data_IF_022920199175
#
_entry.id   IF_022920199175
#
_cell.length_a   1.000
_cell.length_b   1.000
_cell.length_c   1.000
_cell.angle_alpha   90.00
_cell.angle_beta   90.00
_cell.angle_gamma   90.00
#
_symmetry.space_group_name_H-M   'P 1'
#
loop_
_entity.id
_entity.type
_entity.pdbx_description
1 polymer ?
#
# COMPACT_ATOMS: atom_id res chain seq x y z
N UNK A 1 5.37 -1.65 13.86
CA UNK A 1 6.13 -0.47 14.21
C UNK A 1 5.86 -0.16 15.38
N UNK A 2 6.75 0.77 16.13
CA UNK A 2 6.24 1.03 17.58
C UNK A 2 5.28 2.19 17.43
N UNK A 3 4.66 2.46 18.48
CA UNK A 3 3.38 3.20 18.36
C UNK A 3 4.26 4.91 18.49
N UNK A 4 3.95 5.90 17.56
CA UNK A 4 4.74 7.16 17.56
C UNK A 4 3.59 8.18 16.80
N UNK A 5 3.41 9.51 16.90
CA UNK A 5 2.90 10.37 15.91
C UNK A 5 3.18 10.71 14.96
N UNK A 6 4.58 10.08 14.33
CA UNK A 6 4.93 9.93 12.90
C UNK A 6 4.46 8.80 11.63
N UNK A 7 4.36 7.88 12.28
CA UNK A 7 4.27 6.45 11.34
C UNK A 7 3.05 5.74 11.86
N UNK A 8 2.96 5.31 13.32
CA UNK A 8 1.43 4.86 13.84
C UNK A 8 1.39 5.40 15.01
N UNK A 9 0.42 6.46 14.65
CA UNK A 9 -0.52 7.32 16.25
C UNK A 9 -0.67 6.78 17.04
N UNK A 10 -1.97 4.99 16.26
CA UNK A 10 -2.45 4.50 17.17
C UNK A 10 -3.78 4.86 17.29
N UNK A 11 -4.41 6.13 16.14
CA UNK A 11 -5.56 6.05 16.16
C UNK A 11 -6.53 5.29 15.66
N UNK A 12 -8.02 5.11 16.29
CA UNK A 12 -8.70 3.87 15.48
C UNK A 12 -8.90 3.92 14.38
N UNK A 13 -9.31 2.96 13.70
CA UNK A 13 -10.13 2.87 11.96
C UNK A 13 -10.89 2.25 11.74
N UNK A 14 -12.02 2.81 11.73
CA UNK A 14 -13.84 2.11 12.30
C UNK A 14 -14.46 1.87 10.80
N UNK A 15 -13.95 2.32 9.80
CA UNK A 15 -14.78 1.74 8.87
C UNK A 15 -13.49 1.53 7.67
N UNK A 16 -13.47 0.72 6.58
CA UNK A 16 -12.85 0.88 4.99
C UNK A 16 -14.03 0.81 4.54
N UNK A 17 -13.40 1.54 3.78
CA UNK A 17 -13.91 1.83 2.34
C UNK A 17 -13.48 1.55 0.63
N UNK A 18 -12.38 1.73 0.97
CA UNK A 18 -11.48 1.55 0.23
C UNK A 18 -9.80 1.16 0.47
N UNK A 19 -9.26 0.36 -0.32
CA UNK A 19 -7.94 -0.44 -0.71
C UNK A 19 -7.22 0.50 -1.51
N UNK A 20 -5.92 0.82 -0.98
CA UNK A 20 -5.10 1.94 -1.64
C UNK A 20 -4.02 0.74 -1.73
N UNK A 21 -3.66 0.87 -3.14
CA UNK A 21 -2.27 0.90 -3.52
C UNK A 21 -1.15 1.57 -4.05
N UNK A 22 -0.13 1.85 -3.32
CA UNK A 22 1.17 2.50 -4.09
C UNK A 22 2.34 1.44 -4.10
N UNK A 23 3.57 2.58 -4.51
CA UNK A 23 4.51 2.32 -4.93
C UNK A 23 5.57 2.72 -4.10
N UNK A 24 6.87 2.42 -3.71
CA UNK A 24 8.03 2.74 -2.59
C UNK A 24 8.73 4.08 -3.59
N UNK A 25 8.34 4.44 -4.42
CA UNK A 25 8.90 5.29 -5.23
C UNK A 25 10.89 5.10 -5.11
N UNK A 26 11.46 4.34 -4.65
CA UNK A 26 12.57 4.27 -4.60
C UNK A 26 13.25 2.36 -4.74
N UNK A 27 13.15 2.52 -6.14
CA UNK A 27 13.95 0.64 -7.03
C UNK A 27 15.09 0.66 -5.99
N UNK A 28 14.75 -1.04 -6.16
CA UNK A 28 15.68 -1.61 -5.29
C UNK A 28 15.61 -2.08 -4.19
N UNK A 29 14.83 -1.21 -3.35
CA UNK A 29 14.72 -0.90 -1.75
C UNK A 29 13.83 -2.42 -0.98
N UNK A 30 13.98 -3.04 -0.15
CA UNK A 30 13.50 -4.40 0.15
C UNK A 30 12.01 -3.68 1.04
N UNK A 31 11.27 -4.88 1.38
CA UNK A 31 10.32 -4.51 2.25
C UNK A 31 11.01 -4.04 3.97
N UNK A 32 12.16 -5.20 4.36
CA UNK A 32 12.75 -4.62 5.47
C UNK A 32 13.05 -2.98 5.53
N UNK A 33 13.92 -2.53 4.58
CA UNK A 33 14.27 -1.39 4.48
C UNK A 33 13.07 -0.09 4.62
N UNK A 34 12.17 -0.66 3.86
CA UNK A 34 11.06 0.04 4.13
C UNK A 34 10.15 0.12 5.16
N UNK A 35 9.95 -0.66 5.93
CA UNK A 35 10.03 -0.74 7.49
C UNK A 35 10.82 -0.16 7.95
N UNK A 36 12.20 -0.27 8.00
CA UNK A 36 13.10 0.62 9.54
C UNK A 36 12.67 1.83 8.65
N UNK A 37 12.80 2.11 7.52
CA UNK A 37 12.52 3.77 7.23
C UNK A 37 11.05 4.58 7.90
N UNK A 38 9.70 3.96 7.77
CA UNK A 38 9.26 3.99 8.81
C UNK A 38 8.98 4.32 10.09
N UNK A 39 9.72 3.11 10.75
CA UNK A 39 10.25 3.11 11.89
C UNK A 39 10.97 4.42 12.37
N UNK A 40 11.88 4.98 12.03
CA UNK A 40 13.01 5.32 11.78
C UNK A 40 12.13 6.10 12.15
N UNK A 41 10.92 7.18 11.62
CA UNK A 41 10.68 8.42 11.37
C UNK A 41 10.09 8.85 13.18
N UNK A 42 9.70 7.80 13.91
CA UNK A 42 9.46 7.93 15.74
C UNK A 42 10.86 8.94 16.09
N UNK A 43 11.80 9.00 15.59
CA UNK A 43 13.34 9.77 16.21
C UNK A 43 13.37 10.92 14.85
N UNK A 44 13.95 10.30 13.55
CA UNK A 44 14.30 11.82 13.15
C UNK A 44 13.07 12.92 12.53
N UNK A 45 11.92 12.67 13.01
CA UNK A 45 10.52 13.38 12.76
C UNK A 45 10.73 14.06 11.29
N UNK A 46 11.03 13.46 10.35
CA UNK A 46 11.27 14.15 9.12
C UNK A 46 10.13 14.10 8.04
N UNK A 47 9.14 13.57 8.24
CA UNK A 47 7.62 13.70 8.16
C UNK A 47 6.68 12.50 8.70
N UNK A 48 5.43 12.43 8.34
CA UNK A 48 4.49 11.55 8.60
C UNK A 48 4.14 10.68 7.77
N UNK A 49 4.72 9.54 7.50
CA UNK A 49 4.37 8.23 6.40
C UNK A 49 4.32 7.11 7.02
N UNK A 50 3.33 5.95 6.67
CA UNK A 50 3.38 4.78 6.81
C UNK A 50 2.56 4.13 5.71
N UNK A 51 2.23 3.33 6.30
CA UNK A 51 1.49 2.19 5.37
C UNK A 51 1.08 0.74 6.45
N UNK A 52 -0.26 0.07 5.90
CA UNK A 52 -0.65 -0.93 6.83
C UNK A 52 0.49 -2.40 6.09
N UNK A 53 0.27 -2.69 5.05
CA UNK A 53 1.07 -3.25 4.68
C UNK A 53 2.53 -2.83 3.51
N UNK A 54 3.57 -3.58 3.64
CA UNK A 54 4.46 -3.28 2.58
C UNK A 54 4.80 -4.87 1.59
N UNK A 55 4.51 -4.74 0.20
CA UNK A 55 4.83 -6.56 -0.29
C UNK A 55 6.54 -6.17 -0.81
N UNK A 56 7.16 -7.12 -0.38
CA UNK A 56 8.47 -6.80 -1.06
C UNK A 56 8.60 -7.24 -2.79
N UNK A 57 9.82 -7.16 -2.93
CA UNK A 57 10.30 -7.45 -4.43
C UNK A 57 10.33 -9.00 -4.84
N UNK A 58 10.52 -9.59 -3.34
CA UNK A 58 10.89 -11.37 -3.76
C UNK A 58 8.75 -11.89 -2.90
N UNK A 59 8.34 -10.91 -2.87
CA UNK A 59 6.66 -11.75 -2.70
C UNK A 59 6.50 -11.15 -1.34
N UNK A 60 7.30 -10.96 -0.36
CA UNK A 60 7.18 -11.48 1.71
C UNK A 60 6.48 -9.97 1.70
N UNK A 61 5.25 -9.98 2.66
CA UNK A 61 4.51 -8.86 3.29
C UNK A 61 4.82 -8.74 4.48
N UNK A 62 5.26 -7.33 5.17
CA UNK A 62 5.35 -7.21 6.59
C UNK A 62 3.82 -6.38 6.53
N UNK A 63 3.45 -6.55 7.53
CA UNK A 63 2.75 -6.02 7.79
C UNK A 63 2.84 -4.72 9.42
N UNK A 64 2.69 -3.50 9.31
CA UNK A 64 3.13 -2.29 9.99
C UNK A 64 2.24 -1.31 10.38
N UNK A 65 1.35 -1.42 10.26
CA UNK A 65 0.12 -0.84 11.09
C UNK A 65 -0.87 -1.97 11.35
N UNK A 66 -1.69 -2.24 12.71
CA UNK A 66 -2.95 -2.79 12.97
C UNK A 66 -4.00 -2.38 11.94
N UNK A 67 -5.05 -3.91 11.41
CA UNK A 67 -6.05 -3.10 10.63
C UNK A 67 -6.76 -2.37 11.04
N UNK A 68 -6.86 -2.08 12.44
CA UNK A 68 -7.93 -1.58 12.94
C UNK A 68 -7.20 0.49 13.91
N UNK A 69 -6.14 0.28 12.95
CA UNK A 69 -5.60 1.75 13.51
C UNK A 69 -5.37 2.34 12.08
N UNK A 70 -5.86 3.75 12.16
CA UNK A 70 -4.89 4.25 10.88
C UNK A 70 -3.46 4.33 10.68
N UNK A 71 -3.33 4.05 9.19
CA UNK A 71 -1.89 4.48 8.67
C UNK A 71 -1.64 6.20 7.80
N UNK A 72 -0.63 6.49 7.79
CA UNK A 72 -0.82 7.81 6.85
C UNK A 72 -0.06 7.76 5.68
N UNK A 73 -0.19 7.34 4.60
CA UNK A 73 -0.55 6.91 3.63
C UNK A 73 -1.50 8.02 2.27
N UNK A 74 -2.55 8.31 2.53
CA UNK A 74 -3.34 8.65 1.64
C UNK A 74 -4.31 9.79 2.00
N UNK A 75 -2.87 10.80 3.40
CA UNK A 75 -3.86 11.81 3.85
C UNK A 75 -5.23 11.82 4.23
N UNK A 76 -6.32 12.93 3.44
CA UNK A 76 -7.51 12.97 3.52
C UNK A 76 -8.27 11.66 3.67
N UNK A 77 -7.85 10.16 2.85
CA UNK A 77 -8.21 9.17 2.63
C UNK A 77 -8.23 8.55 3.69
N UNK A 78 -6.77 8.68 5.08
CA UNK A 78 -6.42 7.56 6.11
C UNK A 78 -7.07 7.02 6.98
N UNK A 79 -8.69 8.04 6.98
CA UNK A 79 -9.44 7.38 8.14
C UNK A 79 -10.27 6.35 7.93
N UNK A 80 -10.49 6.10 6.74
CA UNK A 80 -11.75 5.37 5.81
C UNK A 80 -10.57 3.98 4.68
N UNK A 81 -9.69 4.00 4.87
CA UNK A 81 -8.59 3.47 3.73
C UNK A 81 -7.82 1.93 4.33
N UNK A 82 -7.36 1.13 4.29
CA UNK A 82 -6.33 0.34 3.89
C UNK A 82 -5.16 0.77 2.88
N UNK A 83 -3.65 0.72 3.30
CA UNK A 83 -2.99 1.06 2.38
C UNK A 83 -1.92 -0.04 2.20
N UNK A 84 -1.35 -0.44 1.13
CA UNK A 84 -0.18 -1.02 0.74
C UNK A 84 0.83 -0.66 -0.11
N UNK A 85 1.98 -0.65 0.36
CA UNK A 85 3.17 -0.85 -0.49
C UNK A 85 4.00 -1.36 -0.77
N UNK A 86 4.38 -1.12 -1.87
CA UNK A 86 5.08 -2.37 -2.58
C UNK A 86 6.35 -2.03 -3.22
N UNK A 87 7.34 -2.85 -2.95
CA UNK A 87 8.75 -2.50 -3.44
C UNK A 87 8.68 -3.27 -5.20
N UNK A 88 9.58 -2.43 -5.41
CA UNK A 88 9.96 -2.47 -6.90
C UNK A 88 11.57 -2.97 -7.61
N UNK A 89 12.21 -3.27 -8.70
CA UNK A 89 12.95 -3.37 -9.13
C UNK A 89 13.15 -2.60 -10.63
N UNK A 90 12.14 -2.53 -11.17
CA UNK A 90 12.04 -2.09 -12.65
C UNK A 90 12.24 -0.63 -12.77
N UNK A 91 13.28 0.14 -14.01
CA UNK A 91 13.08 1.87 -13.71
C UNK A 91 11.63 2.19 -13.75
N UNK A 92 10.60 1.82 -14.45
CA UNK A 92 9.53 2.54 -14.93
C UNK A 92 8.45 1.87 -14.02
N UNK A 93 8.89 1.15 -12.89
CA UNK A 93 7.78 1.13 -11.76
C UNK A 93 7.22 -0.26 -11.60
N UNK A 94 7.04 -1.06 -12.75
CA UNK A 94 6.03 -2.24 -12.77
C UNK A 94 6.93 -3.06 -11.60
N UNK A 95 6.10 -3.76 -10.77
CA UNK A 95 6.36 -4.90 -9.97
C UNK A 95 6.77 -6.06 -10.73
N UNK A 96 7.34 -7.06 -9.79
CA UNK A 96 8.24 -8.24 -10.15
C UNK A 96 7.06 -9.27 -9.80
N UNK A 97 7.13 -10.15 -10.61
CA UNK A 97 5.71 -11.61 -10.37
C UNK A 97 5.51 -11.64 -9.27
N UNK A 98 6.47 -11.33 -8.13
CA UNK A 98 6.33 -12.16 -7.21
C UNK A 98 5.86 -11.02 -6.06
N UNK A 99 5.99 -9.89 -6.35
CA UNK A 99 5.37 -8.65 -5.47
C UNK A 99 3.51 -8.81 -6.16
N UNK A 100 3.55 -9.02 -7.24
CA UNK A 100 2.58 -8.99 -7.93
C UNK A 100 1.57 -10.13 -7.51
N UNK A 101 1.83 -11.21 -7.48
CA UNK A 101 1.34 -12.59 -7.36
C UNK A 101 0.70 -12.09 -5.34
N UNK A 102 1.66 -11.48 -4.57
CA UNK A 102 1.77 -11.26 -3.57
C UNK A 102 0.37 -10.36 -3.63
N UNK A 103 0.22 -9.38 -4.21
CA UNK A 103 -0.57 -8.42 -3.96
C UNK A 103 -1.91 -8.56 -4.07
N UNK A 104 -2.09 -9.17 -5.39
CA UNK A 104 -3.53 -9.79 -5.91
C UNK A 104 -3.92 -10.88 -4.94
N UNK A 105 -3.27 -11.62 -3.68
CA UNK A 105 -3.78 -12.57 -2.85
C UNK A 105 -4.39 -11.55 -2.02
N UNK A 106 -3.75 -10.65 -1.20
CA UNK A 106 -3.64 -10.25 -0.25
C UNK A 106 -4.90 -8.58 -1.05
N UNK A 107 -5.18 -8.16 -1.91
CA UNK A 107 -6.37 -7.35 -2.60
C UNK A 107 -7.48 -8.21 -1.97
N UNK A 108 -7.47 -9.76 -2.52
CA UNK A 108 -7.97 -10.30 -2.32
C UNK A 108 -8.85 -10.78 -0.91
N UNK A 109 -7.90 -10.59 -0.30
CA UNK A 109 -8.00 -11.48 1.20
C UNK A 109 -9.08 -9.91 1.72
N UNK A 110 -8.27 -8.57 1.47
CA UNK A 110 -9.01 -7.54 2.25
C UNK A 110 -10.36 -6.90 1.82
N UNK A 111 -10.65 -7.11 0.59
CA UNK A 111 -11.79 -7.18 0.24
C UNK A 111 -12.99 -7.91 0.47
N UNK A 112 -12.75 -9.46 0.28
CA UNK A 112 -13.50 -10.27 1.12
C UNK A 112 -13.68 -9.86 2.86
N UNK A 113 -12.38 -9.23 3.09
CA UNK A 113 -12.84 -9.26 4.57
C UNK A 113 -13.91 -7.65 5.05
N UNK A 114 -13.47 -6.99 4.18
CA UNK A 114 -14.79 -5.99 4.60
C UNK A 114 -15.75 -5.64 3.40
N UNK A 115 -15.96 -7.07 2.72
CA UNK A 115 -17.12 -7.04 1.61
C UNK A 115 -17.43 -5.64 0.76
N UNK A 116 -15.96 -5.73 0.29
CA UNK A 116 -15.65 -4.73 -1.01
C UNK A 116 -15.63 -5.14 -2.56
N UNK A 117 -15.69 -4.68 -3.55
CA UNK A 117 -15.72 -5.12 -4.37
C UNK A 117 -14.78 -4.70 -5.42
N UNK A 118 -13.75 -5.19 -6.28
CA UNK A 118 -12.40 -4.92 -7.11
C UNK A 118 -12.47 -3.26 -7.44
N UNK A 119 -13.65 -2.48 -7.80
CA UNK A 119 -13.62 -1.47 -7.78
C UNK A 119 -13.93 -0.31 -6.76
N UNK A 120 -13.31 -0.66 -5.68
CA UNK A 120 -13.02 -0.36 -4.33
C UNK A 120 -11.36 -0.07 -4.15
N UNK A 121 -10.31 -1.21 -4.96
CA UNK A 121 -8.95 -1.15 -5.21
C UNK A 121 -8.80 0.13 -5.80
N UNK A 122 -8.24 1.23 -5.52
CA UNK A 122 -8.12 2.38 -5.35
C UNK A 122 -6.26 2.44 -5.96
N UNK A 123 -5.60 3.49 -6.71
CA UNK A 123 -4.35 4.08 -6.61
C UNK A 123 -4.39 5.17 -6.21
N UNK A 124 -3.28 5.17 -5.30
CA UNK A 124 -2.75 6.87 -4.66
C UNK A 124 -2.95 8.24 -5.77
N UNK A 125 -3.03 7.45 -6.58
CA UNK A 125 -3.43 8.35 -8.22
C UNK A 125 -4.71 8.75 -7.70
N UNK A 126 -5.60 8.29 -8.06
CA UNK A 126 -7.11 8.28 -8.03
C UNK A 126 -7.81 9.26 -6.68
N UNK A 127 -6.71 9.50 -5.39
CA UNK A 127 -6.67 10.40 -4.42
C UNK A 127 -5.79 11.43 -4.14
N UNK A 128 -6.14 12.66 -5.52
CA UNK A 128 -4.87 13.47 -5.29
C UNK A 128 -4.40 14.15 -6.68
N UNK A 129 -4.07 12.81 -7.72
CA UNK A 129 -3.32 12.81 -8.83
C UNK A 129 -1.98 12.43 -8.67
N UNK A 130 -1.46 12.28 -7.70
CA UNK A 130 -0.18 11.91 -7.65
C UNK A 130 0.84 10.46 -8.28
N UNK A 131 1.39 10.53 -9.25
CA UNK A 131 1.70 9.42 -9.97
C UNK A 131 2.36 8.07 -9.38
N UNK A 132 1.18 7.62 -8.71
CA UNK A 132 1.99 6.49 -7.51
C UNK A 132 0.49 5.40 -7.85
N UNK A 133 0.57 4.09 -7.78
CA UNK A 133 2.05 3.51 -8.81
C UNK A 133 2.34 3.70 -9.98
N UNK A 134 3.14 4.40 -10.35
CA UNK A 134 3.89 4.98 -10.97
C UNK A 134 3.95 4.25 -12.64
N UNK A 135 3.96 2.99 -12.59
CA UNK A 135 3.80 1.66 -13.75
C UNK A 135 2.42 1.81 -14.21
N UNK A 136 1.26 1.88 -13.26
CA UNK A 136 -0.43 1.66 -13.53
C UNK A 136 -1.02 2.55 -14.01
N UNK A 137 0.07 3.72 -13.38
CA UNK A 137 -0.88 5.10 -13.66
C UNK A 137 -0.45 5.68 -15.45
N UNK A 138 0.49 4.81 -15.75
CA UNK A 138 0.67 5.08 -16.83
C UNK A 138 0.13 3.67 -17.70
N UNK A 139 0.09 3.18 -17.38
CA UNK A 139 -0.80 1.59 -17.94
C UNK A 139 -1.71 1.42 -17.43
N UNK A 140 -2.82 2.09 -18.35
CA UNK A 140 -3.93 1.88 -17.61
C UNK A 140 -4.83 0.34 -17.71
N UNK A 141 -4.20 -0.19 -18.56
CA UNK A 141 -4.68 -1.69 -19.00
C UNK A 141 -3.91 -2.03 -18.11
N UNK A 142 -2.94 -2.37 -17.44
CA UNK A 142 -2.34 -2.91 -16.71
C UNK A 142 -2.95 -2.99 -15.01
N UNK A 143 -3.75 -1.36 -14.87
CA UNK A 143 -4.24 -1.58 -14.06
C UNK A 143 -5.36 -2.22 -14.25
N UNK A 144 -6.21 -2.29 -14.95
CA UNK A 144 -7.45 -2.71 -15.33
C UNK A 144 -7.22 -4.35 -14.99
N UNK A 145 -6.16 -5.33 -15.45
CA UNK A 145 -5.76 -6.55 -15.41
C UNK A 145 -5.67 -6.75 -13.96
N UNK A 146 -5.13 -5.73 -13.42
CA UNK A 146 -4.79 -6.14 -11.68
C UNK A 146 -6.15 -6.23 -11.24
N UNK A 147 -7.05 -5.55 -11.49
CA UNK A 147 -8.47 -5.78 -10.79
C UNK A 147 -9.06 -6.89 -11.07
N UNK A 148 -9.06 -7.27 -12.62
CA UNK A 148 -9.40 -8.39 -13.44
C UNK A 148 -8.85 -9.62 -12.51
N UNK A 149 -7.45 -9.98 -12.49
CA UNK A 149 -6.90 -10.70 -11.87
C UNK A 149 -7.05 -10.99 -10.19
N UNK A 150 -7.32 -10.31 -9.66
CA UNK A 150 -7.93 -10.35 -8.26
C UNK A 150 -9.41 -10.42 -7.86
N UNK A 151 -10.71 -9.92 -9.02
CA UNK A 151 -11.32 -10.95 -9.42
C UNK A 151 -11.54 -12.19 -9.80
N UNK A 152 -10.30 -12.54 -10.19
CA UNK A 152 -10.41 -14.19 -11.06
C UNK A 152 -10.33 -15.05 -9.92
N UNK A 153 -9.23 -14.57 -8.77
CA UNK A 153 -8.97 -15.89 -7.72
C UNK A 153 -9.95 -16.07 -7.14
#
# INVERSE_FOLDING_TARGET
LTVNEYSRPGDPLTEVNNIFVHYTANPGTSAAQNRSYFEQLKDNHERSASAHFIIGYNGEIIQCVPLDEIAYAVQTRNEDSISIECCYKADNGQFTQETYDSLIKLLKWLIDAYDLQTDDILRHYDCGGKKCPIYYTEHEDAWERLKEDVKNL
#
